data_IF_466604859122
#
_entry.id   IF_466604859122
#
_cell.length_a   1.000
_cell.length_b   1.000
_cell.length_c   1.000
_cell.angle_alpha   90.00
_cell.angle_beta   90.00
_cell.angle_gamma   90.00
#
_symmetry.space_group_name_H-M   'P 1'
#
loop_
_entity.id
_entity.type
_entity.pdbx_description
1 polymer ?
#
# COMPACT_ATOMS: atom_id res chain seq x y z
N UNK A 1 -18.63 7.79 13.61
CA UNK A 1 -19.43 9.27 14.00
C UNK A 1 -18.76 9.88 14.51
N UNK A 2 -18.17 9.98 16.03
CA UNK A 2 -17.27 11.16 15.93
C UNK A 2 -16.62 11.92 15.56
N UNK A 3 -15.23 11.44 14.70
CA UNK A 3 -14.73 11.88 13.50
C UNK A 3 -15.38 12.84 12.18
N UNK A 4 -16.37 12.33 11.89
CA UNK A 4 -17.42 12.75 10.87
C UNK A 4 -18.16 13.99 11.45
N UNK A 5 -18.52 13.90 12.94
CA UNK A 5 -18.96 15.61 13.35
C UNK A 5 -17.96 16.39 13.70
N UNK A 6 -16.45 16.13 14.12
CA UNK A 6 -15.57 16.93 14.12
C UNK A 6 -15.39 17.34 12.62
N UNK A 7 -15.18 16.99 11.56
CA UNK A 7 -15.15 17.26 10.08
C UNK A 7 -16.43 18.13 9.74
N UNK A 8 -17.51 17.81 10.29
CA UNK A 8 -18.84 18.84 9.57
C UNK A 8 -18.72 19.95 10.66
N UNK A 9 -18.21 20.03 11.70
CA UNK A 9 -17.65 21.17 12.33
C UNK A 9 -17.32 22.08 12.18
N UNK A 10 -15.88 21.53 11.04
CA UNK A 10 -14.56 22.22 11.04
C UNK A 10 -15.14 22.56 9.35
N UNK A 11 -15.88 21.96 8.66
CA UNK A 11 -16.65 22.27 7.09
C UNK A 11 -18.04 23.45 7.29
N UNK A 12 -18.32 23.22 8.49
CA UNK A 12 -19.58 24.57 9.06
C UNK A 12 -20.78 23.41 8.24
N UNK A 13 -21.10 22.27 7.78
CA UNK A 13 -22.10 21.92 7.31
C UNK A 13 -21.36 20.42 7.00
N UNK A 14 -22.89 19.66 6.88
CA UNK A 14 -22.83 17.91 6.63
C UNK A 14 -21.92 17.61 5.17
N UNK A 15 -21.67 17.14 4.66
CA UNK A 15 -20.91 16.48 3.59
C UNK A 15 -20.60 14.97 3.38
N UNK A 16 -20.58 14.62 2.14
CA UNK A 16 -20.55 13.12 1.79
C UNK A 16 -19.20 13.39 1.76
N UNK A 17 -18.57 12.49 2.84
CA UNK A 17 -16.77 12.71 2.95
C UNK A 17 -16.66 11.62 1.60
N UNK A 18 -16.75 10.80 1.42
CA UNK A 18 -16.73 9.83 0.29
C UNK A 18 -16.82 10.63 -1.18
N UNK A 19 -17.61 11.66 -1.28
CA UNK A 19 -17.57 12.33 -2.51
C UNK A 19 -16.55 13.26 -2.95
N UNK A 20 -15.76 12.78 -3.72
CA UNK A 20 -14.98 13.78 -4.97
C UNK A 20 -15.26 15.33 -4.72
N UNK A 21 -16.26 15.34 -5.32
CA UNK A 21 -17.18 16.15 -5.77
C UNK A 21 -17.07 17.43 -5.07
N UNK A 22 -17.92 16.88 -3.73
CA UNK A 22 -18.27 17.62 -2.05
C UNK A 22 -16.90 17.97 -1.36
N UNK A 23 -15.83 17.07 -1.02
CA UNK A 23 -14.54 17.14 -1.32
C UNK A 23 -14.20 18.59 -1.68
N UNK A 24 -13.63 18.88 -2.92
CA UNK A 24 -13.50 19.49 -4.15
C UNK A 24 -14.22 20.94 -4.13
N UNK A 25 -15.47 20.90 -4.08
CA UNK A 25 -16.03 22.37 -3.61
C UNK A 25 -15.77 22.65 -2.00
N UNK A 26 -15.20 22.02 -1.33
CA UNK A 26 -15.12 22.79 0.06
C UNK A 26 -13.43 23.00 -0.48
N UNK A 27 -12.21 22.34 -0.92
CA UNK A 27 -10.71 22.87 -0.93
C UNK A 27 -10.60 23.68 -1.90
N UNK A 28 -11.50 23.93 -2.74
CA UNK A 28 -11.20 24.63 -3.99
C UNK A 28 -12.02 25.39 -4.45
N UNK A 29 -13.07 25.46 -4.27
CA UNK A 29 -14.12 26.63 -4.64
C UNK A 29 -14.57 27.34 -3.02
N UNK A 30 -14.29 26.98 -1.81
CA UNK A 30 -14.78 27.60 -0.76
C UNK A 30 -13.61 28.11 -0.12
N UNK A 31 -12.59 27.26 0.02
CA UNK A 31 -11.09 27.73 0.58
C UNK A 31 -10.28 28.23 -0.53
N UNK A 32 -10.84 28.37 -1.66
CA UNK A 32 -9.77 28.97 -2.98
C UNK A 32 -8.43 28.12 -2.68
N UNK A 33 -8.26 26.83 -2.50
CA UNK A 33 -6.69 26.35 -2.74
C UNK A 33 -7.00 26.35 -3.86
N UNK A 34 -5.76 26.19 -4.46
CA UNK A 34 -5.02 26.26 -5.71
C UNK A 34 -4.83 24.37 -5.62
N UNK A 35 -5.32 23.87 -6.34
CA UNK A 35 -5.05 22.07 -6.55
C UNK A 35 -3.85 21.86 -6.66
N UNK A 36 -3.44 21.08 -6.04
CA UNK A 36 -2.24 20.23 -5.77
C UNK A 36 -1.67 19.69 -7.39
N UNK A 37 -2.86 18.81 -6.77
CA UNK A 37 -2.79 17.35 -8.24
C UNK A 37 -3.84 17.50 -8.71
N UNK A 38 -3.86 17.64 -10.29
CA UNK A 38 -4.94 16.94 -11.25
C UNK A 38 -4.81 15.63 -11.76
N UNK A 39 -6.37 15.08 -12.12
CA UNK A 39 -6.06 13.52 -12.90
C UNK A 39 -5.83 13.83 -14.17
N UNK A 40 -5.81 12.50 -14.46
CA UNK A 40 -5.40 12.47 -16.05
C UNK A 40 -6.59 13.22 -17.03
N UNK A 41 -7.66 13.41 -16.32
CA UNK A 41 -8.85 13.84 -16.85
C UNK A 41 -9.05 15.40 -16.74
N UNK A 42 -7.88 16.47 -16.37
CA UNK A 42 -7.84 17.67 -15.54
C UNK A 42 -8.88 17.94 -14.62
N UNK A 43 -9.55 17.22 -13.72
CA UNK A 43 -10.57 17.39 -12.47
C UNK A 43 -9.15 17.33 -11.46
N UNK A 44 -9.58 18.72 -10.55
CA UNK A 44 -8.90 18.79 -9.65
C UNK A 44 -9.06 17.57 -8.82
N UNK A 45 -7.82 16.57 -7.94
CA UNK A 45 -7.89 15.37 -7.35
C UNK A 45 -8.33 15.78 -5.45
N UNK A 46 -9.08 14.95 -5.08
CA UNK A 46 -9.44 14.90 -3.67
C UNK A 46 -8.62 13.69 -3.28
N UNK A 47 -7.72 12.97 -3.83
CA UNK A 47 -6.86 12.15 -3.78
C UNK A 47 -5.93 12.06 -2.47
N UNK A 48 -4.94 10.70 -2.23
CA UNK A 48 -4.30 10.99 -0.85
C UNK A 48 -3.52 12.01 -1.29
N UNK A 49 -2.70 11.99 -1.70
CA UNK A 49 -1.48 12.91 -2.65
C UNK A 49 -1.88 14.19 -2.61
N UNK A 50 -3.14 14.42 -3.27
CA UNK A 50 -3.31 15.42 -3.30
C UNK A 50 -4.40 16.41 -1.92
N UNK A 51 -4.63 15.46 -0.79
CA UNK A 51 -4.84 15.84 0.39
C UNK A 51 -3.37 16.22 1.61
N UNK A 52 -2.59 15.49 0.91
CA UNK A 52 -1.42 15.81 1.94
C UNK A 52 -0.37 17.13 1.44
N UNK A 53 -0.82 17.23 0.14
CA UNK A 53 -0.34 18.42 -0.49
C UNK A 53 -0.65 19.52 -0.28
N UNK A 54 -2.13 19.71 0.11
CA UNK A 54 -2.79 20.76 1.01
C UNK A 54 -1.98 21.62 1.93
N UNK A 55 -1.65 23.00 1.37
CA UNK A 55 -1.00 23.81 2.14
C UNK A 55 -1.66 24.97 2.40
N UNK A 56 -2.59 24.76 3.59
CA UNK A 56 -3.74 25.99 3.86
C UNK A 56 -4.45 25.30 5.43
N UNK A 57 -3.67 26.38 6.08
CA UNK A 57 -3.90 26.03 7.61
C UNK A 57 -5.43 25.37 8.24
N UNK A 58 -6.71 26.11 7.75
CA UNK A 58 -8.16 24.87 7.80
C UNK A 58 -7.96 23.55 7.09
N UNK A 59 -7.54 24.03 5.54
CA UNK A 59 -7.80 23.15 4.73
C UNK A 59 -6.33 21.92 4.87
N UNK A 60 -6.12 22.16 5.85
CA UNK A 60 -4.80 21.07 6.23
C UNK A 60 -5.03 20.08 7.80
N UNK A 61 -6.41 20.73 8.66
CA UNK A 61 -7.23 19.82 9.41
C UNK A 61 -7.89 19.31 8.70
N UNK A 62 -8.73 19.53 7.98
CA UNK A 62 -9.80 18.75 7.56
C UNK A 62 -9.29 17.88 6.34
N UNK A 63 -7.99 17.97 5.50
CA UNK A 63 -7.82 16.85 5.29
C UNK A 63 -7.17 15.96 5.74
N UNK A 64 -6.26 16.01 7.22
CA UNK A 64 -5.92 15.29 7.83
C UNK A 64 -6.74 13.99 8.53
N UNK A 65 -8.13 14.18 8.78
CA UNK A 65 -9.13 14.03 8.99
C UNK A 65 -9.78 13.03 8.13
N UNK A 66 -10.07 13.73 6.93
CA UNK A 66 -10.95 12.84 5.35
C UNK A 66 -9.64 11.68 5.78
N UNK A 67 -8.64 11.81 5.27
CA UNK A 67 -7.53 10.92 5.19
C UNK A 67 -7.52 9.84 6.20
N UNK A 68 -7.79 10.67 7.47
CA UNK A 68 -8.06 9.25 9.20
C UNK A 68 -9.68 8.79 8.46
N UNK A 69 -10.48 9.05 8.29
CA UNK A 69 -11.59 8.72 8.10
C UNK A 69 -11.56 7.94 6.99
N UNK A 70 -11.24 8.02 5.67
CA UNK A 70 -11.09 7.26 4.42
C UNK A 70 -10.11 6.02 5.10
N UNK A 71 -9.30 5.90 5.83
CA UNK A 71 -8.90 4.92 6.43
C UNK A 71 -9.65 3.68 7.12
N UNK A 72 -10.17 4.65 8.08
CA UNK A 72 -11.31 3.56 9.01
C UNK A 72 -12.01 2.96 8.53
N UNK A 73 -12.81 4.08 7.16
CA UNK A 73 -14.12 3.64 6.13
C UNK A 73 -13.39 2.47 5.58
N UNK A 74 -12.33 2.37 4.54
CA UNK A 74 -11.64 1.10 4.46
C UNK A 74 -11.62 0.09 5.07
N UNK A 75 -11.27 0.26 6.12
CA UNK A 75 -11.49 -0.86 6.63
C UNK A 75 -12.09 -1.38 7.58
N UNK A 76 -13.57 -0.53 7.61
CA UNK A 76 -15.08 -1.47 7.75
C UNK A 76 -15.60 -2.08 6.65
N UNK A 77 -15.32 -1.21 5.54
CA UNK A 77 -16.38 -1.66 4.40
C UNK A 77 -15.86 -2.56 3.45
N UNK A 78 -14.22 -2.38 3.76
CA UNK A 78 -13.14 -3.66 3.27
C UNK A 78 -13.30 -5.40 3.81
N UNK A 79 -13.29 -4.87 5.08
CA UNK A 79 -12.50 -6.17 5.73
C UNK A 79 -13.91 -6.34 6.88
N UNK A 80 -13.78 -5.41 7.94
CA UNK A 80 -14.82 -5.74 9.29
C UNK A 80 -16.12 -6.13 8.57
N UNK A 81 -17.01 -5.03 7.77
CA UNK A 81 -18.51 -5.38 7.50
C UNK A 81 -18.50 -6.85 6.27
N UNK A 82 -17.22 -6.51 5.59
CA UNK A 82 -17.72 -7.99 4.61
C UNK A 82 -17.17 -9.63 5.39
N UNK A 83 -16.39 -9.61 6.76
CA UNK A 83 -16.33 -10.97 7.08
C UNK A 83 -17.65 -10.95 7.90
N UNK A 84 -18.08 -10.26 8.82
CA UNK A 84 -19.25 -10.21 9.38
C UNK A 84 -20.10 -10.73 8.36
N UNK A 85 -20.58 -10.36 7.30
CA UNK A 85 -21.40 -10.87 6.33
C UNK A 85 -21.40 -12.27 5.81
N UNK A 86 -19.97 -12.44 5.64
CA UNK A 86 -19.38 -14.05 4.99
C UNK A 86 -19.29 -14.89 6.17
N UNK A 87 -19.44 -14.81 7.78
CA UNK A 87 -18.98 -15.50 8.64
C UNK A 87 -20.20 -16.33 8.50
N UNK A 88 -19.82 -17.69 8.64
CA UNK A 88 -20.31 -18.93 8.93
C UNK A 88 -19.95 -19.43 9.81
N UNK A 89 -21.02 -20.24 10.78
CA UNK A 89 -20.74 -20.44 12.38
C UNK A 89 -19.14 -20.43 12.88
N UNK A 90 -18.99 -19.64 12.86
CA UNK A 90 -17.80 -18.48 13.51
C UNK A 90 -16.54 -18.61 12.63
N UNK A 91 -16.92 -19.31 11.21
CA UNK A 91 -15.50 -19.02 9.82
C UNK A 91 -15.76 -18.46 8.53
N UNK A 92 -14.87 -17.99 8.43
CA UNK A 92 -14.71 -17.13 7.17
C UNK A 92 -14.26 -18.19 6.03
N UNK A 93 -15.16 -18.56 5.18
CA UNK A 93 -14.90 -19.52 3.93
C UNK A 93 -14.34 -18.75 2.29
N UNK A 94 -13.43 -18.33 2.21
CA UNK A 94 -12.54 -17.70 0.86
C UNK A 94 -12.79 -18.68 -0.19
N UNK A 95 -13.07 -18.01 -1.63
CA UNK A 95 -12.75 -18.38 -2.70
C UNK A 95 -11.68 -18.20 -3.33
N UNK A 96 -11.02 -19.38 -3.75
CA UNK A 96 -9.70 -19.43 -3.96
C UNK A 96 -9.18 -19.85 -5.32
N UNK A 97 -9.14 -18.66 -6.38
CA UNK A 97 -8.68 -19.49 -7.82
C UNK A 97 -7.43 -19.26 -8.11
N UNK A 98 -6.51 -20.29 -8.55
CA UNK A 98 -5.54 -20.56 -9.03
C UNK A 98 -4.90 -20.05 -10.12
N UNK A 99 -5.92 -19.39 -11.10
CA UNK A 99 -5.64 -19.15 -12.53
C UNK A 99 -6.29 -17.35 -12.74
N UNK A 100 -6.38 -16.67 -11.28
CA UNK A 100 -7.47 -15.69 -11.15
C UNK A 100 -6.62 -14.36 -11.73
N UNK A 101 -5.43 -14.50 -12.57
CA UNK A 101 -4.35 -13.19 -12.49
C UNK A 101 -4.11 -13.22 -13.88
N UNK A 102 -3.79 -12.64 -14.45
CA UNK A 102 -3.21 -12.62 -15.79
C UNK A 102 -1.13 -12.85 -15.73
N UNK A 103 -0.94 -13.20 -14.62
CA UNK A 103 0.18 -13.21 -14.00
C UNK A 103 0.85 -14.64 -13.71
N UNK A 104 -0.51 -15.47 -13.12
CA UNK A 104 -0.52 -16.63 -12.73
C UNK A 104 -0.70 -16.83 -11.49
N UNK A 105 -0.82 -15.74 -10.64
CA UNK A 105 -0.71 -15.54 -8.81
C UNK A 105 -1.98 -16.20 -9.22
N UNK A 106 -2.21 -16.93 -7.52
CA UNK A 106 -3.69 -17.37 -7.01
C UNK A 106 -4.74 -15.28 -6.76
N UNK A 107 -5.47 -15.67 -7.03
CA UNK A 107 -6.99 -14.45 -6.27
C UNK A 107 -7.83 -15.16 -5.45
N UNK A 108 -8.15 -13.97 -4.84
CA UNK A 108 -9.04 -14.51 -3.34
C UNK A 108 -10.63 -13.98 -3.84
N UNK A 109 -11.15 -14.15 -3.64
CA UNK A 109 -12.35 -13.42 -3.40
C UNK A 109 -13.70 -14.28 -2.12
N UNK A 110 -14.72 -13.33 -1.66
CA UNK A 110 -15.57 -13.79 -0.84
C UNK A 110 -15.12 -13.94 0.83
N UNK A 111 -14.45 -13.59 1.07
CA UNK A 111 -13.64 -12.56 1.20
C UNK A 111 -12.26 -12.72 0.30
N UNK A 112 -11.21 -11.57 0.17
CA UNK A 112 -10.26 -11.76 -0.87
C UNK A 112 -9.22 -11.71 0.82
N UNK A 113 -9.00 -12.72 1.33
CA UNK A 113 -8.23 -12.96 2.55
C UNK A 113 -6.39 -12.92 1.91
N UNK A 114 -6.14 -12.19 1.07
CA UNK A 114 -4.74 -12.21 0.04
C UNK A 114 -4.15 -10.86 0.26
N UNK A 115 -5.32 -9.82 0.71
CA UNK A 115 -5.04 -8.61 0.98
C UNK A 115 -5.62 -8.21 2.85
N UNK A 116 -5.45 -9.13 3.44
CA UNK A 116 -5.52 -8.34 4.74
C UNK A 116 -4.42 -7.60 4.95
N UNK A 117 -4.55 -6.58 5.76
CA UNK A 117 -3.75 -5.63 5.85
C UNK A 117 -2.73 -5.83 7.32
N UNK A 118 -1.68 -5.24 7.32
CA UNK A 118 -0.56 -5.43 8.24
C UNK A 118 -0.97 -5.13 9.58
N UNK A 119 -2.65 -4.49 10.20
CA UNK A 119 -3.37 -3.82 11.29
C UNK A 119 -3.53 -5.25 12.22
N UNK A 120 -2.65 -5.20 13.38
CA UNK A 120 -2.81 -6.08 14.09
C UNK A 120 -4.07 -6.52 14.85
N UNK A 121 -5.08 -5.54 14.70
CA UNK A 121 -6.73 -5.20 14.97
C UNK A 121 -7.25 -6.23 14.30
N UNK A 122 -6.89 -6.21 12.83
CA UNK A 122 -7.63 -7.07 11.91
C UNK A 122 -6.90 -8.80 11.63
N UNK A 123 -5.93 -8.84 11.60
CA UNK A 123 -4.82 -9.93 12.06
C UNK A 123 -5.47 -10.65 13.21
N UNK A 124 -5.85 -10.49 14.18
CA UNK A 124 -5.77 -11.41 15.41
C UNK A 124 -7.28 -11.49 15.40
N UNK A 125 -8.34 -10.98 14.60
CA UNK A 125 -9.15 -11.62 14.31
C UNK A 125 -9.79 -12.99 13.62
N UNK A 126 -8.44 -13.61 13.17
CA UNK A 126 -8.41 -14.82 12.59
C UNK A 126 -7.81 -15.66 13.91
N UNK A 127 -8.43 -16.88 14.51
CA UNK A 127 -7.81 -17.58 14.94
C UNK A 127 -7.55 -19.18 14.51
N UNK A 128 -6.60 -19.78 14.60
CA UNK A 128 -6.30 -21.04 14.59
C UNK A 128 -7.10 -21.58 15.32
N UNK A 129 -7.39 -22.89 14.69
CA UNK A 129 -8.12 -24.15 16.07
C UNK A 129 -7.02 -24.60 16.74
N UNK A 130 -5.95 -25.26 16.37
CA UNK A 130 -4.56 -25.23 17.05
C UNK A 130 -3.23 -24.35 16.59
N UNK A 131 -2.80 -24.08 15.32
CA UNK A 131 -1.60 -22.62 15.33
C UNK A 131 -1.76 -22.42 13.68
N UNK A 132 -1.02 -21.48 13.64
CA UNK A 132 -0.81 -20.78 12.60
C UNK A 132 0.69 -21.34 12.23
N UNK A 133 0.49 -22.25 10.73
CA UNK A 133 2.01 -22.47 9.85
C UNK A 133 2.49 -21.39 8.93
N UNK A 134 3.04 -20.40 8.79
CA UNK A 134 3.44 -19.07 7.86
C UNK A 134 4.79 -19.95 7.14
N UNK A 135 4.99 -20.04 5.58
CA UNK A 135 5.86 -20.43 4.70
C UNK A 135 5.63 -19.93 3.93
N UNK A 136 7.12 -19.11 3.74
CA UNK A 136 7.61 -18.42 2.31
C UNK A 136 8.59 -18.54 1.55
N UNK A 137 8.55 -18.32 0.18
CA UNK A 137 10.18 -18.77 0.02
C UNK A 137 10.23 -16.92 -0.37
N UNK A 138 11.75 -17.30 0.29
CA UNK A 138 12.66 -16.47 0.74
C UNK A 138 13.47 -15.89 -0.86
N UNK A 139 12.54 -14.91 -1.53
CA UNK A 139 12.95 -14.09 -2.39
C UNK A 139 12.99 -14.59 -3.95
N UNK A 140 11.94 -15.45 -3.57
CA UNK A 140 11.75 -16.47 -5.03
C UNK A 140 12.04 -15.54 -6.28
N UNK A 141 11.20 -14.93 -6.33
CA UNK A 141 11.41 -14.21 -7.72
C UNK A 141 12.76 -13.49 -8.96
N UNK A 142 13.41 -12.58 -7.44
CA UNK A 142 14.82 -12.05 -7.44
C UNK A 142 15.70 -13.92 -8.17
N UNK A 143 15.71 -14.87 -7.48
CA UNK A 143 16.70 -16.36 -7.56
C UNK A 143 16.21 -16.60 -9.01
N UNK A 144 14.63 -16.68 -9.10
CA UNK A 144 14.34 -17.37 -10.74
C UNK A 144 15.02 -16.01 -11.51
N UNK A 145 15.01 -14.86 -11.71
CA UNK A 145 15.60 -13.79 -12.24
C UNK A 145 17.30 -13.97 -12.71
N UNK A 146 17.95 -14.42 -11.16
CA UNK A 146 19.47 -14.97 -11.32
C UNK A 146 19.81 -16.05 -12.15
N UNK A 147 18.60 -17.07 -12.07
CA UNK A 147 18.90 -18.31 -13.11
C UNK A 147 18.30 -17.64 -14.10
N UNK A 148 17.90 -17.04 -14.44
CA UNK A 148 17.71 -17.12 -15.86
C UNK A 148 18.16 -16.14 -16.82
N UNK A 149 18.25 -15.24 -16.15
CA UNK A 149 19.66 -13.94 -16.68
C UNK A 149 20.72 -14.46 -16.49
N UNK A 150 21.42 -15.56 -16.03
CA UNK A 150 22.44 -15.60 -15.59
C UNK A 150 23.15 -15.04 -14.89
N UNK A 151 23.11 -13.46 -14.19
CA UNK A 151 24.19 -12.57 -13.99
C UNK A 151 24.40 -12.73 -12.83
N UNK A 152 25.79 -12.70 -12.93
CA UNK A 152 26.87 -13.46 -12.31
C UNK A 152 26.62 -12.38 -10.86
N UNK A 153 26.69 -11.06 -10.78
CA UNK A 153 26.39 -10.50 -9.40
C UNK A 153 25.49 -10.74 -8.63
N UNK A 154 24.20 -10.93 -9.41
CA UNK A 154 23.19 -12.33 -9.09
C UNK A 154 23.10 -12.98 -7.98
N UNK A 155 23.68 -13.82 -9.08
CA UNK A 155 24.13 -15.44 -8.73
C UNK A 155 25.40 -15.48 -7.45
N UNK A 156 26.23 -14.55 -7.39
CA UNK A 156 27.04 -14.35 -6.31
C UNK A 156 26.45 -14.06 -5.21
N UNK A 157 25.49 -12.67 -4.99
CA UNK A 157 24.70 -12.55 -3.65
C UNK A 157 24.11 -13.57 -3.31
N UNK A 158 23.35 -14.29 -4.43
CA UNK A 158 22.57 -15.54 -3.45
C UNK A 158 23.39 -16.75 -3.09
N UNK A 159 24.10 -17.22 -4.08
CA UNK A 159 25.44 -17.97 -3.65
C UNK A 159 26.40 -18.32 -2.35
N UNK A 160 26.52 -16.37 -1.99
CA UNK A 160 27.53 -16.42 -0.88
C UNK A 160 26.42 -16.00 0.15
N UNK A 161 25.07 -16.60 -0.26
CA UNK A 161 24.40 -16.19 1.30
C UNK A 161 23.91 -14.25 1.29
N UNK A 162 24.52 -13.62 1.01
CA UNK A 162 24.44 -11.55 0.53
C UNK A 162 23.01 -11.59 0.78
N UNK A 163 22.25 -10.74 1.29
CA UNK A 163 20.93 -10.08 0.79
C UNK A 163 21.50 -9.08 -0.51
N UNK A 164 20.86 -9.45 -1.26
CA UNK A 164 21.30 -8.94 -2.61
C UNK A 164 20.62 -7.65 -2.58
N UNK A 165 19.27 -6.69 -1.50
CA UNK A 165 19.53 -5.69 -2.07
C UNK A 165 20.17 -5.02 -1.31
N UNK A 166 20.86 -5.15 -0.30
CA UNK A 166 22.12 -4.68 0.87
C UNK A 166 23.35 -4.61 -0.19
N UNK A 167 23.91 -5.62 -1.11
CA UNK A 167 24.58 -5.55 -2.54
C UNK A 167 24.42 -4.55 -3.10
N UNK A 168 22.85 -4.76 -3.56
CA UNK A 168 22.83 -3.54 -4.89
C UNK A 168 22.65 -2.17 -4.05
N UNK A 169 22.44 -2.39 -3.02
CA UNK A 169 22.99 -0.32 -2.13
C UNK A 169 24.48 -0.42 -2.28
N UNK A 170 24.59 -0.99 -1.82
CA UNK A 170 26.44 -1.06 -1.50
C UNK A 170 27.14 -0.45 -2.88
N UNK A 171 26.26 -1.41 -4.40
CA UNK A 171 26.81 -0.72 -5.79
C UNK A 171 26.51 0.15 -5.90
N UNK A 172 25.11 0.56 -5.83
CA UNK A 172 24.68 2.04 -6.46
C UNK A 172 24.93 3.05 -5.22
N UNK A 173 25.29 2.90 -3.85
CA UNK A 173 26.25 4.29 -2.75
C UNK A 173 27.54 4.02 -2.72
N UNK A 174 28.51 3.04 -3.90
CA UNK A 174 29.86 2.97 -3.49
C UNK A 174 30.25 3.21 -2.32
N UNK A 175 29.66 2.11 -1.79
CA UNK A 175 29.83 1.90 -0.14
C UNK A 175 30.02 0.56 0.32
N UNK A 176 31.18 0.15 1.67
CA UNK A 176 31.29 -1.41 1.56
C UNK A 176 29.67 -1.98 2.13
N UNK A 177 29.44 -2.79 1.77
CA UNK A 177 28.34 -3.90 2.04
C UNK A 177 27.73 -4.10 3.68
N UNK A 178 29.33 -4.08 4.40
CA UNK A 178 29.00 -4.43 6.16
C UNK A 178 28.34 -3.16 6.41
N UNK A 179 28.43 -1.77 5.96
CA UNK A 179 28.11 -0.56 6.26
C UNK A 179 26.67 -0.20 5.88
N UNK A 180 25.67 -0.90 5.36
CA UNK A 180 24.55 -0.86 5.09
C UNK A 180 23.60 -1.91 5.76
N UNK A 181 23.29 -0.70 6.56
CA UNK A 181 21.99 -1.17 7.66
C UNK A 181 20.97 -1.79 6.83
N UNK A 182 20.86 -3.39 7.30
CA UNK A 182 19.90 -4.39 6.90
C UNK A 182 18.14 -4.14 7.47
N UNK A 183 17.80 -2.98 7.49
CA UNK A 183 16.58 -2.93 8.01
C UNK A 183 16.54 -0.78 7.69
N UNK A 184 17.62 -0.24 7.21
CA UNK A 184 17.81 1.36 6.99
C UNK A 184 17.18 1.35 5.15
N UNK A 185 17.37 2.78 5.82
CA UNK A 185 16.57 3.27 3.74
C UNK A 185 17.23 3.02 3.31
N UNK A 186 18.52 2.74 2.82
CA UNK A 186 19.28 2.68 1.23
C UNK A 186 18.70 1.35 1.31
N UNK A 187 18.81 0.06 2.23
CA UNK A 187 18.65 -0.88 1.47
C UNK A 187 17.36 -0.85 1.30
N UNK A 188 16.03 -0.10 1.73
CA UNK A 188 14.49 -0.59 1.37
C UNK A 188 14.77 0.20 -0.34
N UNK A 189 15.26 1.32 -0.38
CA UNK A 189 15.50 1.69 -1.76
C UNK A 189 15.89 1.08 -2.44
N UNK A 190 17.01 0.57 -2.43
CA UNK A 190 17.44 -0.58 -3.18
C UNK A 190 16.13 -1.97 -3.65
N UNK A 191 15.98 -2.41 -2.49
CA UNK A 191 14.72 -3.35 -2.82
C UNK A 191 13.97 -2.57 -3.70
N UNK A 192 13.50 -1.82 -3.70
CA UNK A 192 12.35 -0.85 -4.69
C UNK A 192 13.00 -1.05 -6.04
N UNK A 193 14.42 -0.59 -6.16
CA UNK A 193 14.88 -0.77 -7.61
C UNK A 193 15.25 -2.33 -7.94
N UNK A 194 15.27 -3.25 -7.41
CA UNK A 194 16.02 -4.48 -7.89
C UNK A 194 13.85 -5.10 -8.39
N UNK A 195 13.44 -4.35 -7.67
CA UNK A 195 11.73 -5.08 -7.86
C UNK A 195 11.19 -4.21 -8.86
N UNK A 196 11.84 -3.05 -8.81
CA UNK A 196 11.72 -2.10 -10.64
C UNK A 196 11.70 -2.84 -11.41
N UNK A 197 12.92 -2.46 -11.49
CA UNK A 197 13.85 -3.49 -12.59
C UNK A 197 13.42 -4.43 -13.42
N UNK A 198 13.04 -5.53 -12.26
CA UNK A 198 12.56 -6.69 -12.84
C UNK A 198 10.88 -6.91 -13.13
N UNK A 199 10.05 -5.58 -12.62
CA UNK A 199 8.29 -5.19 -13.53
C UNK A 199 8.93 -4.51 -14.34
N UNK A 200 9.96 -4.48 -15.38
CA UNK A 200 10.20 -3.12 -16.45
C UNK A 200 9.72 -1.47 -15.53
N UNK A 201 10.33 -0.98 -14.65
CA UNK A 201 10.24 0.21 -14.59
C UNK A 201 10.97 1.29 -15.46
N UNK A 202 10.51 1.80 -16.12
CA UNK A 202 11.55 2.78 -17.14
C UNK A 202 11.75 3.89 -16.41
N UNK A 203 13.28 4.51 -17.01
CA UNK A 203 13.37 5.53 -16.56
C UNK A 203 12.44 6.76 -17.32
N UNK A 204 11.52 7.14 -16.12
CA UNK A 204 11.54 9.01 -16.62
C UNK A 204 12.10 9.50 -17.65
N UNK A 205 12.05 9.93 -18.85
CA UNK A 205 12.98 11.14 -19.40
C UNK A 205 12.03 12.33 -18.90
N UNK A 206 12.85 13.22 -18.41
CA UNK A 206 12.53 14.86 -17.93
C UNK A 206 12.46 15.41 -19.04
#
# INVERSE_FOLDING_TARGET
RKLTDEIFVLVGKPIELGSTKQLGDYFFHRLKIKPPVQTEKNNNSTGEKALKAIDHPEGRKVAKRVLKWRELEKIDNTYLSSYLRLENKGRIHARWNACGTLTGRFSGSDPNLMNIPKDDNIRKIFIPDVEFVDMDFNQIELKLMAHASKQQNMVHAFTSGQDLHAYTASLVLNRPIDLIDKTGPERQMAKSLNFGVIYGIGVKQN
#
